data_IF_283236747500
#
_entry.id   IF_283236747500
#
_cell.length_a   1.000
_cell.length_b   1.000
_cell.length_c   1.000
_cell.angle_alpha   90.00
_cell.angle_beta   90.00
_cell.angle_gamma   90.00
#
_symmetry.space_group_name_H-M   'P 1'
#
loop_
_entity.id
_entity.type
_entity.pdbx_description
1 polymer ?
#
# COMPACT_ATOMS: atom_id res chain seq x y z
N UNK A 1 4.09 13.46 42.47
CA UNK A 1 5.11 12.68 42.58
C UNK A 1 5.09 12.56 41.02
N UNK A 2 6.41 12.94 40.20
CA UNK A 2 6.41 13.26 39.08
C UNK A 2 7.15 11.68 38.51
N UNK A 3 6.28 10.82 38.07
CA UNK A 3 6.52 9.16 37.19
C UNK A 3 7.42 9.64 35.84
N UNK A 4 8.72 9.93 36.14
CA UNK A 4 9.25 10.45 34.90
C UNK A 4 9.22 9.03 33.72
N UNK A 5 8.14 9.38 32.39
CA UNK A 5 7.92 8.35 31.45
C UNK A 5 9.45 8.24 30.87
N UNK A 6 9.42 6.65 30.55
CA UNK A 6 10.44 5.96 29.95
C UNK A 6 10.54 6.93 28.60
N UNK A 7 12.21 7.42 28.18
CA UNK A 7 11.98 7.71 27.27
C UNK A 7 10.90 7.11 25.80
N UNK A 8 11.29 5.90 25.83
CA UNK A 8 10.27 5.03 25.56
C UNK A 8 9.06 4.89 25.28
N UNK A 9 8.28 5.22 26.44
CA UNK A 9 7.07 5.24 26.65
C UNK A 9 6.41 6.72 25.70
N UNK A 10 7.33 8.11 26.26
CA UNK A 10 6.93 9.18 25.37
C UNK A 10 6.88 8.85 24.22
N UNK A 11 8.05 8.53 23.27
CA UNK A 11 8.02 8.30 22.03
C UNK A 11 6.54 7.10 21.63
N UNK A 12 6.28 6.35 22.24
CA UNK A 12 5.22 5.59 21.76
C UNK A 12 3.93 6.46 21.90
N UNK A 13 3.94 7.12 22.85
CA UNK A 13 2.98 8.03 23.12
C UNK A 13 2.52 8.89 22.02
N UNK A 14 3.73 9.95 21.30
CA UNK A 14 3.94 10.64 20.42
C UNK A 14 3.14 9.95 19.10
N UNK A 15 3.94 8.99 18.85
CA UNK A 15 3.85 7.74 17.82
C UNK A 15 2.38 7.24 17.51
N UNK A 16 1.67 7.31 18.48
CA UNK A 16 0.05 7.08 18.59
C UNK A 16 -0.51 8.50 17.96
N UNK A 17 0.10 9.29 18.53
CA UNK A 17 -0.81 10.60 18.25
C UNK A 17 -0.52 10.98 16.71
N UNK A 18 0.45 10.63 16.06
CA UNK A 18 0.99 10.66 14.73
C UNK A 18 0.54 9.85 13.56
N UNK A 19 0.34 8.21 14.13
CA UNK A 19 -0.72 7.10 13.63
C UNK A 19 -2.07 7.40 13.42
N UNK A 20 -2.40 8.29 14.09
CA UNK A 20 -3.98 8.86 14.35
C UNK A 20 -4.25 10.02 13.51
N UNK A 21 -3.17 11.25 13.61
CA UNK A 21 -3.22 12.03 12.56
C UNK A 21 -3.56 11.43 11.09
N UNK A 22 -2.02 10.63 10.63
CA UNK A 22 -2.73 10.03 9.34
C UNK A 22 -3.61 9.33 9.24
N UNK A 23 -4.07 8.45 10.20
CA UNK A 23 -5.35 7.60 9.87
C UNK A 23 -6.24 8.70 9.80
N UNK A 24 -6.74 9.82 10.24
CA UNK A 24 -7.44 10.95 9.93
C UNK A 24 -7.15 12.16 8.22
N UNK A 25 -6.03 11.44 7.75
CA UNK A 25 -6.09 12.66 6.85
C UNK A 25 -6.65 12.43 5.67
N UNK A 26 -7.16 13.02 4.34
CA UNK A 26 -7.99 12.83 3.45
C UNK A 26 -7.17 11.75 2.53
N UNK A 27 -6.13 11.20 2.71
CA UNK A 27 -5.42 10.33 1.78
C UNK A 27 -5.74 8.89 2.04
N UNK A 28 -5.51 9.00 3.81
CA UNK A 28 -5.90 7.51 4.22
C UNK A 28 -7.14 7.34 4.06
N UNK A 29 -8.14 8.28 4.56
CA UNK A 29 -10.03 8.12 4.27
C UNK A 29 -10.14 7.56 2.70
N UNK A 30 -9.15 8.18 2.02
CA UNK A 30 -9.64 7.80 0.36
C UNK A 30 -9.16 6.27 0.13
N UNK A 31 -8.46 5.92 0.38
CA UNK A 31 -7.62 4.55 0.12
C UNK A 31 -8.69 3.86 1.12
N UNK A 32 -8.86 3.89 2.72
CA UNK A 32 -9.63 3.18 3.22
C UNK A 32 -11.31 2.83 2.61
N UNK A 33 -11.47 4.22 1.70
CA UNK A 33 -12.95 3.57 1.19
C UNK A 33 -12.94 3.20 0.07
N UNK A 34 -11.82 3.53 -0.76
CA UNK A 34 -11.89 2.58 -1.89
C UNK A 34 -11.17 1.42 -2.04
N UNK A 35 -10.75 0.88 -0.90
CA UNK A 35 -10.65 -0.70 -0.20
C UNK A 35 -11.73 -1.18 0.67
N UNK A 36 -12.84 -0.38 0.49
CA UNK A 36 -13.90 -1.31 1.07
C UNK A 36 -15.12 -1.33 0.03
N UNK A 37 -14.72 -0.16 -1.25
CA UNK A 37 -15.35 -0.74 -2.35
C UNK A 37 -14.95 -1.35 -2.78
N UNK A 38 -13.92 -1.56 -3.46
CA UNK A 38 -13.21 -3.15 -3.83
C UNK A 38 -13.67 -4.13 -3.75
N UNK A 39 -13.91 -4.27 -2.20
CA UNK A 39 -13.72 -5.64 -1.40
C UNK A 39 -15.45 -5.99 -1.80
N UNK A 40 -16.17 -5.02 -1.89
CA UNK A 40 -17.39 -4.95 -1.94
C UNK A 40 -17.92 -5.48 -3.55
N UNK A 41 -17.15 -5.15 -4.29
CA UNK A 41 -16.85 -5.29 -5.79
C UNK A 41 -16.66 -6.77 -5.88
N UNK A 42 -17.63 -7.66 -6.39
CA UNK A 42 -17.22 -9.04 -6.40
C UNK A 42 -16.35 -9.32 -7.83
N UNK A 43 -16.46 -8.68 -8.91
CA UNK A 43 -16.04 -8.42 -10.21
C UNK A 43 -14.34 -8.04 -10.25
N UNK A 44 -14.55 -6.50 -9.93
CA UNK A 44 -12.77 -6.17 -8.70
C UNK A 44 -11.89 -7.13 -8.08
N UNK A 45 -12.70 -7.92 -7.28
CA UNK A 45 -11.86 -8.84 -6.35
C UNK A 45 -11.78 -10.25 -7.23
N UNK A 46 -12.68 -10.35 -8.02
CA UNK A 46 -12.28 -11.75 -8.59
C UNK A 46 -11.15 -11.25 -9.69
N UNK A 47 -11.40 -10.36 -10.73
CA UNK A 47 -10.31 -9.91 -11.40
C UNK A 47 -8.65 -9.62 -10.51
N UNK A 48 -8.60 -8.94 -9.69
CA UNK A 48 -7.62 -9.25 -8.81
C UNK A 48 -6.83 -10.45 -8.28
N UNK A 49 -7.48 -11.11 -7.62
CA UNK A 49 -7.59 -12.48 -7.86
C UNK A 49 -6.73 -13.63 -8.58
N UNK A 50 -7.49 -13.27 -9.76
CA UNK A 50 -7.12 -14.45 -10.46
C UNK A 50 -5.68 -13.69 -11.35
N UNK A 51 -5.51 -12.22 -11.47
CA UNK A 51 -4.03 -11.55 -12.30
C UNK A 51 -3.03 -12.20 -10.93
N UNK A 52 -3.13 -12.19 -9.50
CA UNK A 52 -2.44 -13.01 -8.26
C UNK A 52 -2.24 -14.25 -8.60
N UNK A 53 -2.82 -14.90 -9.02
CA UNK A 53 -2.45 -16.15 -9.38
C UNK A 53 -1.83 -16.80 -10.52
N UNK A 54 -2.59 -16.23 -11.53
CA UNK A 54 -1.73 -15.99 -13.05
C UNK A 54 -0.59 -15.69 -13.05
N UNK A 55 0.12 -14.49 -12.38
CA UNK A 55 0.88 -14.74 -12.03
C UNK A 55 2.19 -14.93 -11.67
N UNK A 56 1.51 -15.72 -10.03
CA UNK A 56 2.37 -16.80 -9.21
C UNK A 56 2.85 -18.30 -10.69
N UNK A 57 1.61 -18.31 -10.93
CA UNK A 57 1.61 -19.39 -12.00
C UNK A 57 2.84 -19.22 -13.12
N UNK A 58 2.94 -17.70 -13.56
CA UNK A 58 4.07 -17.60 -14.83
C UNK A 58 5.38 -17.29 -14.22
N UNK A 59 5.16 -16.97 -12.98
CA UNK A 59 6.67 -17.38 -12.13
C UNK A 59 7.22 -18.79 -11.90
N UNK A 60 6.34 -19.68 -11.58
CA UNK A 60 6.73 -20.87 -11.71
C UNK A 60 7.16 -21.74 -13.03
N UNK A 61 6.40 -21.32 -13.96
CA UNK A 61 6.57 -21.75 -15.47
C UNK A 61 6.89 -21.06 -16.22
N UNK A 62 8.08 -20.11 -15.86
CA UNK A 62 8.72 -19.04 -16.70
C UNK A 62 8.76 -19.52 -18.45
N UNK A 63 8.11 -18.45 -18.94
CA UNK A 63 8.19 -18.22 -20.60
C UNK A 63 6.80 -19.05 -21.09
N UNK A 64 6.44 -19.49 -20.37
CA UNK A 64 4.68 -19.82 -20.81
C UNK A 64 3.72 -18.89 -21.62
N UNK A 65 3.91 -18.97 -23.03
CA UNK A 65 2.97 -17.78 -23.41
C UNK A 65 1.83 -17.89 -23.32
N UNK A 66 0.88 -18.73 -23.43
CA UNK A 66 -0.53 -18.58 -23.02
C UNK A 66 -0.58 -17.63 -21.67
N UNK A 67 -0.01 -18.50 -20.36
CA UNK A 67 0.11 -17.50 -19.15
C UNK A 67 0.01 -16.03 -19.64
N UNK A 68 1.27 -15.70 -20.65
CA UNK A 68 1.67 -14.52 -20.79
C UNK A 68 0.54 -13.37 -21.30
N UNK A 69 -0.10 -14.30 -22.25
CA UNK A 69 -1.17 -14.06 -22.90
C UNK A 69 -2.08 -13.29 -21.71
N UNK A 70 -2.35 -14.07 -21.05
CA UNK A 70 -3.36 -14.00 -20.00
C UNK A 70 -3.24 -12.72 -19.06
N UNK A 71 -1.82 -12.63 -18.88
CA UNK A 71 -1.81 -11.91 -17.72
C UNK A 71 -1.94 -10.47 -18.59
N UNK A 72 -1.48 -10.25 -19.87
CA UNK A 72 -1.85 -9.37 -20.63
C UNK A 72 -3.47 -8.61 -20.59
N UNK A 73 -4.25 -9.42 -21.17
CA UNK A 73 -5.95 -9.25 -20.72
C UNK A 73 -6.45 -9.24 -19.46
N UNK A 74 -5.75 -9.94 -18.05
CA UNK A 74 -5.70 -9.23 -16.95
C UNK A 74 -5.61 -7.70 -16.68
N UNK A 75 -4.63 -7.75 -17.06
CA UNK A 75 -4.16 -6.26 -16.95
C UNK A 75 -4.98 -5.04 -17.43
N UNK A 76 -5.24 -5.68 -18.91
CA UNK A 76 -6.00 -5.00 -19.58
C UNK A 76 -7.55 -4.64 -18.71
N UNK A 77 -8.19 -5.60 -18.41
CA UNK A 77 -8.92 -5.43 -17.85
C UNK A 77 -9.19 -4.76 -16.23
N UNK A 78 -8.32 -5.11 -15.80
CA UNK A 78 -7.86 -4.68 -14.53
C UNK A 78 -7.64 -2.99 -14.84
N UNK A 79 -7.01 -2.62 -15.85
CA UNK A 79 -6.64 -1.03 -16.28
C UNK A 79 -8.16 -0.36 -16.57
N UNK A 80 -9.34 -0.73 -16.96
CA UNK A 80 -10.91 -0.53 -17.22
C UNK A 80 -11.39 -0.68 -16.44
N UNK A 81 -11.37 -1.51 -15.20
CA UNK A 81 -12.11 -1.06 -14.29
C UNK A 81 -11.79 -0.25 -13.29
N UNK A 82 -13.15 0.47 -12.86
CA UNK A 82 -13.26 1.80 -12.00
C UNK A 82 -13.19 1.91 -10.90
N UNK A 83 -13.46 0.04 -10.22
CA UNK A 83 -13.04 0.64 -9.05
C UNK A 83 -11.69 -0.28 -8.51
N UNK A 84 -10.99 -1.22 -9.25
CA UNK A 84 -9.50 -1.17 -9.73
C UNK A 84 -8.76 0.43 -9.87
N UNK A 85 -9.10 1.21 -10.59
CA UNK A 85 -8.47 2.31 -10.82
C UNK A 85 -8.33 3.24 -9.97
N UNK A 86 -9.99 3.75 -9.38
CA UNK A 86 -9.97 4.57 -8.00
C UNK A 86 -9.03 3.92 -6.85
N UNK A 87 -9.28 2.82 -6.52
CA UNK A 87 -7.80 2.11 -5.60
C UNK A 87 -6.75 2.04 -5.76
N UNK A 88 -6.01 1.98 -6.58
CA UNK A 88 -5.16 2.58 -7.53
C UNK A 88 -4.24 4.05 -6.87
N UNK A 89 -5.57 4.71 -7.17
CA UNK A 89 -4.99 5.76 -7.57
C UNK A 89 -5.01 6.28 -5.73
N UNK A 90 -6.27 5.83 -5.11
CA UNK A 90 -6.21 6.41 -3.52
C UNK A 90 -4.89 5.85 -3.00
N UNK A 91 -4.52 4.42 -3.14
CA UNK A 91 -3.06 3.96 -3.02
C UNK A 91 -1.86 4.91 -2.96
N UNK A 92 -2.05 5.16 -4.40
CA UNK A 92 -0.99 6.25 -4.82
C UNK A 92 -0.35 7.44 -3.77
N UNK A 93 -1.60 8.42 -3.74
CA UNK A 93 -2.00 9.47 -2.60
C UNK A 93 -1.35 8.82 -1.41
N UNK A 94 -2.28 7.90 -0.54
CA UNK A 94 -1.74 7.23 0.20
C UNK A 94 0.14 7.34 0.39
N UNK A 95 0.60 6.41 -0.35
CA UNK A 95 2.08 6.16 -0.39
C UNK A 95 2.71 7.25 -0.76
N UNK A 96 2.43 8.33 -1.18
CA UNK A 96 2.93 9.97 -1.65
C UNK A 96 3.14 10.22 0.26
N UNK A 97 2.52 10.27 0.70
CA UNK A 97 1.92 11.08 1.89
C UNK A 97 2.98 10.46 2.81
N UNK A 98 3.00 8.98 2.61
CA UNK A 98 3.97 8.74 4.03
C UNK A 98 5.74 8.88 3.17
N UNK A 99 6.20 8.47 2.04
CA UNK A 99 7.01 9.02 1.29
C UNK A 99 7.57 10.60 2.28
N UNK A 100 6.65 11.25 2.13
CA UNK A 100 7.15 12.80 2.06
C UNK A 100 6.91 12.39 4.38
N UNK A 101 6.08 11.81 4.49
CA UNK A 101 6.05 12.00 6.05
C UNK A 101 8.02 11.13 5.96
N UNK A 102 7.99 9.96 5.91
CA UNK A 102 9.38 9.20 5.66
C UNK A 102 10.60 10.27 5.75
N UNK A 103 10.53 11.34 4.22
CA UNK A 103 11.58 12.32 4.31
C UNK A 103 11.88 13.27 5.32
N UNK A 104 11.00 14.03 5.95
CA UNK A 104 10.51 14.89 7.13
C UNK A 104 10.95 14.13 8.40
N UNK A 105 10.98 13.28 8.50
CA UNK A 105 11.72 12.74 10.01
C UNK A 105 12.48 12.29 9.86
N UNK A 106 13.29 11.50 8.70
CA UNK A 106 14.76 11.41 8.09
C UNK A 106 15.60 12.67 8.22
N UNK A 107 15.35 13.29 7.44
CA UNK A 107 15.84 14.74 7.62
C UNK A 107 16.30 15.36 8.77
N UNK A 108 15.15 15.31 9.72
CA UNK A 108 15.40 16.01 11.64
C UNK A 108 16.02 15.25 12.09
N UNK A 109 16.11 13.54 11.84
CA UNK A 109 17.14 12.85 12.47
C UNK A 109 18.12 12.75 12.00
N UNK A 110 18.34 13.29 11.29
CA UNK A 110 19.99 13.54 10.56
C UNK A 110 20.16 11.36 9.79
N UNK A 111 19.11 11.02 10.05
CA UNK A 111 19.52 9.46 9.84
C UNK A 111 18.04 8.78 9.06
N UNK A 112 18.07 7.80 8.23
CA UNK A 112 17.54 6.75 7.71
C UNK A 112 16.28 6.66 8.86
N UNK A 113 15.12 7.00 8.54
CA UNK A 113 13.82 6.43 9.82
C UNK A 113 13.00 5.24 8.87
N UNK A 114 13.04 4.65 8.11
CA UNK A 114 12.56 4.10 7.13
C UNK A 114 13.43 3.83 6.25
N UNK A 115 13.86 2.61 6.07
CA UNK A 115 14.48 1.33 5.15
C UNK A 115 13.18 1.56 3.99
N UNK A 116 13.87 1.49 2.83
CA UNK A 116 13.05 0.97 1.87
C UNK A 116 13.13 0.01 1.92
N UNK A 117 11.11 -0.39 2.78
CA UNK A 117 10.96 -2.07 2.45
C UNK A 117 11.68 -2.74 1.52
N UNK A 118 12.43 -3.70 1.65
CA UNK A 118 12.76 -4.96 0.24
C UNK A 118 11.84 -4.99 -1.06
N UNK A 119 11.09 -3.99 -1.36
CA UNK A 119 10.81 -4.14 -3.13
C UNK A 119 12.41 -4.72 -4.01
N UNK A 120 12.50 -6.01 -3.64
CA UNK A 120 13.72 -5.66 -4.51
C UNK A 120 14.53 -7.58 -3.89
N UNK A 121 13.98 -8.58 -4.83
CA UNK A 121 14.08 -9.71 -4.74
C UNK A 121 14.90 -10.94 -3.69
N UNK A 122 14.31 -11.42 -3.42
CA UNK A 122 14.82 -12.84 -2.71
C UNK A 122 14.02 -14.16 -3.69
#
# INVERSE_FOLDING_TARGET
MSEKQSPQAAVEEELTRFIEAVKASPEYQRFDAAREQLQADDDASALMTQFERTQTEFQENEFDQDLMAELGDLQDQMADNETIAEFRTAREELNELLRETDEIVSDHLEQQFAQPNGGGCC
#
